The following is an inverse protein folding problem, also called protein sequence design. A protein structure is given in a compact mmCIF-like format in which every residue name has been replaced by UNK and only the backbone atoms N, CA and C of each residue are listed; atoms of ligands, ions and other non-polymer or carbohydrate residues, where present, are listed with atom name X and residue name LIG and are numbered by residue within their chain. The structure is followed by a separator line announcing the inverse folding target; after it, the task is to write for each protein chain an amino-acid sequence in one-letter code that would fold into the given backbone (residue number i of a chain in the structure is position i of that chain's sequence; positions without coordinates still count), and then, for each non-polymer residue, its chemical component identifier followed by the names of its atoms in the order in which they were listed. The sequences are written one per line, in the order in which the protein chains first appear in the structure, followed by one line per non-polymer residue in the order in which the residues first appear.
data_IF_607308693025
#
_entry.id   IF_607308693025
#
_cell.length_a   1.000
_cell.length_b   1.000
_cell.length_c   1.000
_cell.angle_alpha   90.00
_cell.angle_beta   90.00
_cell.angle_gamma   90.00
#
_symmetry.space_group_name_H-M   'P 1'
#
loop_
_entity.id
_entity.type
_entity.pdbx_description
1 polymer ?
#
# COMPACT_ATOMS: atom_id res chain seq x y z
N UNK A 1 25.98 -72.73 78.21
CA UNK A 1 25.30 -73.99 77.66
C UNK A 1 23.90 -73.01 77.19
N UNK A 2 23.71 -73.87 75.27
CA UNK A 2 22.55 -73.57 74.85
C UNK A 2 22.34 -72.34 73.99
N UNK A 3 21.87 -71.97 73.03
CA UNK A 3 22.26 -72.39 71.40
C UNK A 3 20.98 -71.51 70.39
N UNK A 4 21.16 -71.84 69.16
CA UNK A 4 21.29 -70.86 68.13
C UNK A 4 19.54 -70.84 67.42
N UNK A 5 19.50 -70.34 66.67
CA UNK A 5 19.09 -70.39 65.63
C UNK A 5 17.99 -69.48 64.91
N UNK A 6 18.30 -68.08 64.37
CA UNK A 6 17.95 -67.58 62.78
C UNK A 6 16.69 -67.85 62.17
N UNK A 7 15.57 -66.84 62.02
CA UNK A 7 14.86 -66.79 60.11
C UNK A 7 14.81 -65.25 60.47
N UNK A 8 15.31 -64.68 59.13
CA UNK A 8 15.16 -64.56 57.84
C UNK A 8 13.91 -63.34 57.20
N UNK A 9 14.40 -62.23 56.91
CA UNK A 9 13.75 -61.77 55.58
C UNK A 9 12.89 -60.56 55.81
N UNK A 10 13.76 -59.13 55.79
CA UNK A 10 12.92 -58.75 54.78
C UNK A 10 13.83 -56.95 54.02
N UNK A 11 14.94 -57.19 53.40
CA UNK A 11 15.87 -56.09 52.65
C UNK A 11 14.86 -55.68 51.58
N UNK A 12 13.84 -54.64 52.29
CA UNK A 12 12.68 -53.88 50.50
C UNK A 12 13.74 -52.79 50.89
N UNK A 13 14.62 -52.75 49.64
CA UNK A 13 15.14 -51.14 48.97
C UNK A 13 14.19 -50.50 49.04
N UNK A 14 14.19 -49.62 49.94
CA UNK A 14 13.86 -48.15 49.66
C UNK A 14 14.28 -47.06 48.98
N UNK A 15 14.63 -46.95 48.10
CA UNK A 15 14.79 -46.28 46.71
C UNK A 15 13.98 -44.96 47.34
N UNK A 16 14.46 -44.16 47.95
CA UNK A 16 13.57 -42.89 47.33
C UNK A 16 13.29 -42.26 46.33
N UNK A 17 13.05 -42.42 45.67
CA UNK A 17 12.87 -41.56 44.45
C UNK A 17 12.17 -40.08 44.99
N UNK A 18 12.64 -39.43 44.68
CA UNK A 18 11.98 -37.46 45.06
C UNK A 18 11.79 -37.28 43.42
N UNK A 19 10.74 -37.34 42.80
CA UNK A 19 10.56 -36.57 41.82
C UNK A 19 10.66 -35.01 42.14
N UNK A 20 12.11 -34.87 41.64
CA UNK A 20 11.55 -32.78 41.21
C UNK A 20 11.07 -32.71 40.51
N UNK A 21 10.07 -31.89 41.03
CA UNK A 21 8.41 -31.14 39.72
C UNK A 21 9.35 -29.90 39.44
N UNK A 22 9.72 -29.13 38.36
CA UNK A 22 9.94 -28.04 37.91
C UNK A 22 9.27 -27.36 38.63
N UNK A 23 9.91 -26.19 39.39
CA UNK A 23 8.82 -24.97 40.00
C UNK A 23 8.66 -24.30 38.98
N UNK A 24 7.41 -24.08 38.80
CA UNK A 24 6.51 -23.19 37.93
C UNK A 24 6.46 -21.96 39.20
N UNK A 25 6.86 -20.60 38.38
CA UNK A 25 6.78 -19.57 39.01
C UNK A 25 5.30 -18.82 39.26
N UNK A 26 4.73 -18.53 40.49
CA UNK A 26 3.41 -17.77 40.64
C UNK A 26 3.93 -16.82 41.15
N UNK A 27 3.73 -15.96 41.22
CA UNK A 27 3.82 -14.38 41.11
C UNK A 27 2.12 -13.54 40.92
N UNK A 28 1.46 -13.29 42.82
CA UNK A 28 0.02 -12.87 42.90
C UNK A 28 0.09 -12.69 43.76
N UNK A 29 -0.71 -11.59 44.02
CA UNK A 29 -1.72 -11.36 45.23
C UNK A 29 -2.57 -11.73 45.88
N UNK A 30 -3.56 -12.73 45.12
CA UNK A 30 -4.76 -13.58 46.00
C UNK A 30 -4.00 -14.98 45.91
N UNK A 31 -4.13 -15.40 47.36
CA UNK A 31 -3.64 -16.22 48.28
C UNK A 31 -4.34 -17.35 47.90
N UNK A 32 -5.87 -17.83 47.34
CA UNK A 32 -6.33 -19.07 46.74
C UNK A 32 -5.87 -19.50 45.02
N UNK A 33 -4.88 -18.10 44.68
CA UNK A 33 -4.48 -18.94 43.31
C UNK A 33 -2.94 -19.63 43.39
N UNK A 34 -3.44 -20.73 43.82
CA UNK A 34 -2.10 -21.93 43.78
C UNK A 34 -2.07 -22.75 42.92
N UNK A 35 -2.59 -22.69 41.90
CA UNK A 35 -2.31 -23.55 40.52
C UNK A 35 -2.26 -22.75 39.53
N UNK A 36 -0.77 -23.12 38.50
CA UNK A 36 -0.34 -21.80 37.73
C UNK A 36 -1.17 -22.89 36.07
N UNK A 37 -1.51 -21.15 35.68
CA UNK A 37 -1.89 -21.24 34.28
C UNK A 37 -1.01 -22.99 33.75
N UNK A 38 -1.93 -23.34 32.99
CA UNK A 38 -1.51 -24.76 32.34
C UNK A 38 -0.42 -23.94 30.75
N UNK A 39 1.10 -24.62 31.33
CA UNK A 39 1.88 -23.98 30.33
C UNK A 39 2.72 -22.79 30.44
N UNK A 40 2.42 -22.51 31.46
CA UNK A 40 3.30 -21.18 32.07
C UNK A 40 4.70 -21.77 33.02
N UNK A 41 5.53 -21.06 32.63
CA UNK A 41 6.55 -21.38 34.00
C UNK A 41 6.96 -20.12 34.32
N UNK A 42 6.11 -18.87 34.17
CA UNK A 42 5.89 -17.53 34.79
C UNK A 42 4.38 -17.40 34.87
N UNK A 43 3.55 -17.40 35.93
CA UNK A 43 2.38 -16.93 35.75
C UNK A 43 2.07 -15.58 36.52
N UNK A 44 1.88 -14.98 36.65
CA UNK A 44 1.97 -13.37 36.96
C UNK A 44 0.16 -13.29 37.11
N UNK A 45 -1.22 -13.26 38.11
CA UNK A 45 -2.00 -13.24 38.41
C UNK A 45 -2.02 -12.01 39.31
N UNK A 46 -3.05 -11.17 39.09
CA UNK A 46 -3.22 -9.94 39.64
C UNK A 46 -4.74 -9.37 38.82
N UNK A 47 -5.60 -9.38 40.13
CA UNK A 47 -6.73 -7.95 39.29
C UNK A 47 -6.51 -6.60 39.44
N UNK A 48 -5.59 -6.75 39.89
CA UNK A 48 -4.97 -4.86 40.40
C UNK A 48 -3.82 -4.55 40.10
N UNK A 49 -3.05 -5.38 39.70
CA UNK A 49 -1.38 -5.12 39.09
C UNK A 49 -1.02 -5.95 38.07
N UNK A 50 0.06 -4.70 37.68
CA UNK A 50 0.29 -5.21 35.96
C UNK A 50 1.83 -5.60 36.03
N UNK A 51 2.81 -6.55 34.90
CA UNK A 51 4.20 -6.56 34.89
C UNK A 51 4.95 -5.45 34.50
N UNK A 52 5.56 -5.07 35.65
CA UNK A 52 6.79 -3.87 35.32
C UNK A 52 7.58 -4.54 34.83
N UNK A 53 8.41 -4.73 33.08
CA UNK A 53 9.56 -5.41 32.94
C UNK A 53 10.46 -4.19 33.36
N UNK A 54 11.68 -4.87 33.32
CA UNK A 54 13.55 -3.87 33.28
C UNK A 54 13.25 -2.68 32.49
N UNK A 55 13.17 -1.34 33.08
CA UNK A 55 12.75 0.17 32.63
C UNK A 55 15.06 0.05 32.25
N UNK A 56 14.93 0.38 30.72
CA UNK A 56 16.80 0.45 30.27
C UNK A 56 16.61 1.24 29.17
N UNK A 57 17.58 2.24 29.21
CA UNK A 57 18.01 3.22 28.70
C UNK A 57 18.77 2.87 27.39
N UNK A 58 18.16 2.32 26.61
CA UNK A 58 19.24 2.24 25.42
C UNK A 58 19.60 2.80 24.63
N UNK A 59 20.86 3.05 24.27
CA UNK A 59 21.48 4.07 23.25
C UNK A 59 21.49 4.07 21.67
N UNK A 60 21.31 3.00 21.58
CA UNK A 60 20.20 2.59 19.79
C UNK A 60 19.75 1.30 19.57
N UNK A 61 19.41 1.08 18.07
CA UNK A 61 18.66 -0.65 18.14
C UNK A 61 19.39 -1.52 18.15
N UNK A 62 20.85 -1.12 18.11
CA UNK A 62 21.66 -2.08 18.06
C UNK A 62 22.88 -2.62 19.72
N UNK A 63 22.00 -1.62 20.24
CA UNK A 63 23.00 -1.84 21.72
C UNK A 63 23.18 -3.00 22.18
N UNK A 64 24.19 -3.66 22.32
CA UNK A 64 24.45 -4.49 22.93
C UNK A 64 25.32 -4.45 23.76
N UNK A 65 25.86 -3.15 25.02
CA UNK A 65 26.51 -2.96 25.88
C UNK A 65 25.94 -2.60 27.17
N UNK A 66 24.46 -2.31 26.79
CA UNK A 66 23.99 -1.82 27.86
C UNK A 66 23.22 -2.82 28.85
N UNK A 67 22.80 -3.50 27.94
CA UNK A 67 22.64 -4.76 28.17
C UNK A 67 23.82 -5.79 27.39
N UNK A 68 24.82 -6.12 28.14
CA UNK A 68 25.65 -7.32 27.33
C UNK A 68 25.11 -8.16 27.01
N UNK A 69 25.62 -8.95 25.39
CA UNK A 69 24.89 -10.05 24.88
C UNK A 69 23.11 -10.20 25.16
N UNK A 70 22.68 -9.35 24.85
CA UNK A 70 21.82 -9.68 24.72
C UNK A 70 20.52 -11.24 24.51
N UNK A 71 19.87 -12.36 24.82
CA UNK A 71 19.65 -12.95 23.85
C UNK A 71 18.46 -12.63 23.38
N UNK A 72 17.79 -13.83 22.75
CA UNK A 72 17.01 -13.16 21.74
C UNK A 72 15.62 -13.57 22.44
N UNK A 73 14.51 -12.48 22.19
CA UNK A 73 13.72 -12.86 22.73
C UNK A 73 13.42 -12.18 24.65
N UNK A 74 14.42 -11.01 24.54
CA UNK A 74 14.64 -10.40 25.48
C UNK A 74 13.43 -9.24 25.61
N UNK A 75 12.85 -8.80 27.12
CA UNK A 75 11.59 -8.05 26.66
C UNK A 75 12.29 -7.15 27.83
N UNK A 76 12.20 -5.84 27.41
CA UNK A 76 12.38 -4.04 27.78
C UNK A 76 12.00 -3.10 28.09
N UNK A 77 11.53 -2.01 28.92
CA UNK A 77 10.51 -1.02 28.84
C UNK A 77 12.15 -0.49 28.15
N UNK A 78 12.08 0.56 27.19
CA UNK A 78 13.40 1.32 26.63
C UNK A 78 12.54 2.50 27.36
N UNK A 79 13.21 3.28 27.91
CA UNK A 79 12.66 4.94 28.81
C UNK A 79 13.06 5.79 27.96
N UNK A 80 13.73 5.92 26.73
CA UNK A 80 13.87 6.97 25.65
C UNK A 80 14.71 8.30 26.58
N UNK A 81 15.33 8.19 27.50
CA UNK A 81 16.48 9.25 27.75
C UNK A 81 17.70 9.36 27.62
N UNK A 82 18.01 8.53 26.48
CA UNK A 82 19.77 8.68 26.25
C UNK A 82 19.58 8.42 24.53
N UNK A 83 19.87 7.15 23.61
CA UNK A 83 20.09 7.47 22.18
C UNK A 83 19.34 6.84 21.15
N UNK A 84 18.21 5.98 21.79
CA UNK A 84 16.80 5.57 21.83
C UNK A 84 16.20 6.02 21.63
N UNK A 85 15.41 7.29 21.44
CA UNK A 85 14.98 8.04 22.48
C UNK A 85 12.90 7.77 22.53
N UNK A 86 13.02 6.66 21.50
CA UNK A 86 11.18 6.32 21.44
C UNK A 86 11.04 5.62 22.33
N UNK A 87 10.44 5.92 23.34
CA UNK A 87 10.25 5.15 24.82
C UNK A 87 8.94 3.96 24.29
N UNK A 88 8.95 2.83 25.24
CA UNK A 88 8.33 1.93 25.15
C UNK A 88 8.55 0.18 25.10
N UNK A 89 7.76 -0.68 24.75
CA UNK A 89 8.27 -2.11 24.97
C UNK A 89 9.06 -2.31 24.07
N UNK A 90 10.14 -3.25 23.97
CA UNK A 90 11.71 -3.86 22.99
C UNK A 90 11.28 -5.04 23.64
N UNK A 91 11.65 -5.67 22.42
CA UNK A 91 12.71 -7.39 22.43
C UNK A 91 13.91 -7.52 21.53
N UNK A 92 14.18 -8.08 21.93
CA UNK A 92 15.92 -7.82 21.14
C UNK A 92 15.46 -9.49 20.66
N UNK A 93 15.37 -9.15 19.41
CA UNK A 93 15.19 -10.19 18.35
C UNK A 93 16.48 -11.12 17.31
N UNK A 94 17.80 -10.69 18.09
CA UNK A 94 18.64 -11.58 17.78
C UNK A 94 20.07 -10.25 17.21
N UNK A 95 19.67 -9.55 16.51
CA UNK A 95 20.40 -8.54 16.04
C UNK A 95 20.12 -7.04 16.38
N UNK A 96 18.97 -6.66 16.47
CA UNK A 96 18.41 -5.45 17.32
C UNK A 96 17.22 -5.06 17.60
N UNK A 97 17.21 -4.31 19.14
CA UNK A 97 15.85 -4.16 19.70
C UNK A 97 14.97 -3.73 18.70
N UNK A 98 14.15 -4.50 18.72
CA UNK A 98 12.41 -4.47 17.73
C UNK A 98 11.40 -4.31 18.90
N UNK A 99 10.52 -3.13 18.54
CA UNK A 99 8.94 -2.83 19.15
C UNK A 99 8.62 -4.32 18.92
N UNK A 100 7.42 -4.82 19.60
CA UNK A 100 6.98 -5.71 19.62
C UNK A 100 5.42 -5.15 18.88
N UNK A 101 4.90 -5.87 17.22
CA UNK A 101 4.25 -5.25 16.48
C UNK A 101 2.44 -4.84 17.49
N UNK A 102 2.86 -3.74 17.67
CA UNK A 102 1.32 -3.28 17.65
C UNK A 102 1.29 -2.64 16.65
N UNK A 103 0.17 -2.46 15.77
CA UNK A 103 0.35 -2.23 14.24
C UNK A 103 0.10 -0.56 14.39
N UNK A 104 2.06 0.05 14.05
CA UNK A 104 2.49 0.90 14.20
C UNK A 104 3.07 1.68 15.34
N UNK A 105 4.45 1.50 15.98
CA UNK A 105 4.76 1.91 16.86
C UNK A 105 6.57 2.18 16.45
N UNK A 106 6.73 3.10 16.00
CA UNK A 106 8.63 3.29 15.64
C UNK A 106 8.77 4.35 13.94
N UNK A 107 7.87 3.94 13.48
CA UNK A 107 7.96 4.80 12.25
C UNK A 107 7.10 5.53 11.77
N UNK A 108 7.29 6.98 11.31
CA UNK A 108 6.09 8.27 10.81
C UNK A 108 4.87 7.25 10.14
N UNK A 109 5.04 6.20 9.68
CA UNK A 109 4.11 5.67 8.91
C UNK A 109 3.55 4.54 8.84
N UNK A 110 2.24 4.41 9.39
CA UNK A 110 1.83 3.07 9.68
C UNK A 110 -0.11 3.46 9.11
N UNK A 111 -0.91 2.18 9.46
CA UNK A 111 -2.05 2.14 9.02
C UNK A 111 -3.10 2.41 10.38
N UNK A 112 -4.47 3.21 10.40
CA UNK A 112 -4.51 2.98 11.79
C UNK A 112 -6.02 2.62 11.03
N UNK A 113 -7.18 2.21 12.29
CA UNK A 113 -8.66 2.35 11.97
C UNK A 113 -9.32 2.95 13.25
N UNK A 114 -9.75 3.54 12.99
CA UNK A 114 -10.43 4.64 13.81
C UNK A 114 -11.89 3.83 14.52
N UNK A 115 -12.38 4.26 15.58
CA UNK A 115 -14.06 3.87 15.81
C UNK A 115 -15.06 3.33 15.28
N UNK A 116 -15.30 4.67 14.34
CA UNK A 116 -15.84 4.70 13.52
C UNK A 116 -16.01 4.03 11.74
N UNK A 117 -15.19 2.95 12.06
CA UNK A 117 -14.32 1.98 11.09
C UNK A 117 -13.57 2.80 9.84
N UNK A 118 -13.09 4.27 10.11
CA UNK A 118 -12.10 4.60 9.00
C UNK A 118 -11.03 4.20 8.72
N UNK A 119 -10.02 3.90 7.64
CA UNK A 119 -8.79 3.09 7.59
C UNK A 119 -7.96 4.85 6.99
N UNK A 120 -6.85 4.98 7.86
CA UNK A 120 -6.11 5.79 7.11
C UNK A 120 -4.68 5.25 7.40
N UNK A 121 -3.52 5.92 6.29
CA UNK A 121 -2.17 5.57 6.32
C UNK A 121 -2.14 6.89 6.83
N UNK A 122 -1.32 6.68 7.85
CA UNK A 122 -0.52 8.15 8.44
C UNK A 122 0.86 7.92 7.93
N UNK A 123 1.18 9.53 8.13
CA UNK A 123 2.47 10.13 8.00
C UNK A 123 2.49 10.18 6.40
N UNK A 124 4.04 10.42 6.24
CA UNK A 124 4.18 10.05 4.50
C UNK A 124 3.45 8.27 3.64
N UNK A 125 2.82 7.83 4.53
CA UNK A 125 2.58 6.28 4.07
C UNK A 125 1.33 6.98 2.73
N UNK A 126 1.79 6.38 1.87
CA UNK A 126 0.66 6.24 0.34
C UNK A 126 0.98 5.37 -0.17
N UNK A 127 -0.42 4.72 -1.35
CA UNK A 127 -0.10 3.61 -2.22
C UNK A 127 -0.56 4.97 -3.72
N UNK A 128 -0.35 3.94 -4.75
CA UNK A 128 -1.23 4.18 -5.84
C UNK A 128 -2.43 3.96 -6.27
N UNK A 129 -3.50 4.36 -6.40
CA UNK A 129 -4.95 3.48 -7.08
C UNK A 129 -4.86 3.96 -8.12
N UNK A 130 -5.85 3.52 -9.23
CA UNK A 130 -6.07 3.64 -10.83
C UNK A 130 -7.70 4.29 -10.69
N UNK A 131 -7.81 5.10 -11.69
CA UNK A 131 -8.98 6.07 -12.52
C UNK A 131 -9.26 5.58 -13.53
N UNK A 132 -10.26 4.50 -13.91
CA UNK A 132 -9.99 4.05 -15.19
C UNK A 132 -11.55 4.11 -15.75
N UNK A 133 -10.93 4.95 -17.18
CA UNK A 133 -11.98 5.18 -18.12
C UNK A 133 -12.42 3.86 -19.27
N UNK A 134 -13.16 3.50 -19.51
CA UNK A 134 -13.69 3.37 -20.47
C UNK A 134 -14.08 3.78 -21.58
N UNK A 135 -13.22 3.07 -22.48
CA UNK A 135 -13.08 3.76 -24.20
C UNK A 135 -14.95 3.78 -24.80
N UNK A 136 -15.55 2.80 -24.80
CA UNK A 136 -16.84 2.86 -24.77
C UNK A 136 -18.01 3.45 -24.20
N UNK A 137 -17.52 4.43 -22.83
CA UNK A 137 -18.38 5.62 -22.58
C UNK A 137 -18.17 7.05 -22.69
N UNK A 138 -16.86 6.87 -23.77
CA UNK A 138 -16.48 8.32 -24.25
C UNK A 138 -17.03 8.68 -25.38
N UNK A 139 -17.28 10.02 -25.18
CA UNK A 139 -18.37 10.88 -26.69
C UNK A 139 -17.98 11.46 -27.12
N UNK A 140 -18.32 11.58 -28.77
CA UNK A 140 -17.06 12.37 -29.49
C UNK A 140 -18.67 13.80 -29.90
N UNK A 141 -17.76 14.27 -30.56
CA UNK A 141 -18.63 15.79 -31.38
C UNK A 141 -17.95 16.01 -32.36
N UNK A 142 -18.73 16.54 -33.41
CA UNK A 142 -18.17 16.95 -34.40
C UNK A 142 -17.40 16.40 -35.47
N UNK A 143 -16.42 16.68 -36.46
CA UNK A 143 -15.89 16.20 -37.33
C UNK A 143 -14.42 15.24 -37.25
N UNK A 144 -14.18 14.97 -36.14
CA UNK A 144 -13.42 14.55 -35.68
C UNK A 144 -13.64 12.90 -34.59
N UNK A 145 -14.51 12.76 -35.40
CA UNK A 145 -14.91 11.33 -34.56
C UNK A 145 -14.45 9.60 -34.64
N UNK A 146 -13.69 9.23 -33.86
CA UNK A 146 -13.00 8.34 -34.14
C UNK A 146 -14.06 7.21 -34.36
N UNK A 147 -13.57 6.06 -35.21
CA UNK A 147 -14.37 4.75 -35.96
C UNK A 147 -14.65 3.80 -34.85
N UNK A 148 -15.66 3.23 -34.49
CA UNK A 148 -16.01 1.75 -33.88
C UNK A 148 -15.60 0.95 -35.50
N UNK A 149 -14.56 0.40 -34.48
CA UNK A 149 -13.91 -0.83 -35.70
C UNK A 149 -13.44 -2.03 -35.11
N UNK A 150 -13.34 -3.29 -35.84
CA UNK A 150 -12.92 -4.58 -35.30
C UNK A 150 -11.30 -4.34 -34.80
N UNK A 151 -11.14 -5.07 -33.98
CA UNK A 151 -9.72 -5.03 -33.54
C UNK A 151 -9.16 -6.17 -33.32
N UNK A 152 -9.72 -7.36 -32.90
CA UNK A 152 -9.00 -8.54 -32.53
C UNK A 152 -10.19 -9.64 -32.94
N UNK A 153 -9.87 -10.71 -33.66
CA UNK A 153 -10.72 -11.46 -34.03
C UNK A 153 -12.16 -10.88 -35.10
N UNK A 154 -13.10 -11.58 -35.02
CA UNK A 154 -14.43 -11.39 -35.69
C UNK A 154 -15.09 -10.86 -35.61
N UNK A 155 -15.27 -10.61 -33.63
CA UNK A 155 -16.03 -9.64 -32.84
C UNK A 155 -15.85 -8.71 -31.69
N UNK A 156 -14.63 -8.46 -32.03
CA UNK A 156 -14.05 -7.08 -30.72
C UNK A 156 -13.77 -6.34 -30.96
N UNK A 157 -14.57 -5.29 -30.52
CA UNK A 157 -14.36 -3.87 -32.04
C UNK A 157 -13.97 -2.93 -30.87
N UNK A 158 -13.02 -1.71 -30.72
CA UNK A 158 -12.79 -0.62 -30.23
C UNK A 158 -12.57 0.29 -30.66
N UNK A 159 -12.82 2.00 -30.30
CA UNK A 159 -12.40 3.30 -30.89
C UNK A 159 -11.05 3.22 -31.56
N UNK A 160 -11.42 3.75 -32.90
CA UNK A 160 -9.71 3.65 -33.75
C UNK A 160 -9.45 5.06 -34.07
N UNK A 161 -8.17 5.69 -33.78
CA UNK A 161 -7.68 6.64 -34.38
C UNK A 161 -7.07 6.53 -35.16
N UNK A 162 -7.54 7.12 -36.42
CA UNK A 162 -6.76 7.31 -38.02
C UNK A 162 -5.61 8.09 -38.02
N UNK A 163 -4.59 7.94 -38.36
CA UNK A 163 -3.46 9.14 -38.77
C UNK A 163 -3.83 10.21 -39.85
N UNK A 164 -2.96 11.13 -39.52
CA UNK A 164 -3.37 11.93 -40.68
C UNK A 164 -4.37 12.96 -40.63
N UNK A 165 -5.45 13.28 -39.75
CA UNK A 165 -6.24 13.65 -38.80
C UNK A 165 -6.44 13.70 -37.50
N UNK A 166 -7.27 14.51 -36.64
CA UNK A 166 -7.49 14.73 -35.62
C UNK A 166 -8.49 14.17 -35.15
N UNK A 167 -8.52 13.22 -34.60
CA UNK A 167 -9.32 12.37 -33.78
C UNK A 167 -9.91 12.19 -32.41
N UNK A 168 -10.82 12.30 -31.83
CA UNK A 168 -11.33 13.07 -30.23
C UNK A 168 -12.10 12.67 -29.52
N UNK A 169 -12.09 12.26 -28.29
CA UNK A 169 -12.91 11.49 -27.85
C UNK A 169 -13.37 12.26 -26.37
N UNK A 170 -13.98 12.72 -25.51
CA UNK A 170 -14.44 13.25 -24.64
C UNK A 170 -15.45 12.49 -23.41
N UNK A 171 -14.58 12.63 -22.33
CA UNK A 171 -15.39 11.81 -20.78
C UNK A 171 -15.08 12.67 -19.83
N UNK A 172 -15.77 12.81 -18.41
CA UNK A 172 -15.39 12.88 -17.17
C UNK A 172 -15.23 12.43 -16.10
N UNK A 173 -14.10 13.00 -15.66
CA UNK A 173 -13.34 11.71 -14.42
C UNK A 173 -13.76 12.26 -12.95
N UNK A 174 -13.77 12.25 -12.14
CA UNK A 174 -14.39 12.58 -10.43
C UNK A 174 -13.39 11.91 -9.28
N UNK A 175 -12.64 12.86 -9.03
CA UNK A 175 -11.52 12.27 -8.09
C UNK A 175 -12.10 11.21 -7.11
N UNK A 176 -11.66 9.90 -6.47
CA UNK A 176 -13.02 9.00 -5.42
C UNK A 176 -12.24 9.78 -4.23
N UNK A 177 -13.06 9.21 -3.14
CA UNK A 177 -12.81 9.52 -1.85
C UNK A 177 -11.51 9.21 -0.85
N UNK A 178 -10.59 8.16 -1.70
CA UNK A 178 -9.63 7.14 -1.60
C UNK A 178 -8.34 8.85 -1.77
N UNK A 179 -8.72 9.69 -2.71
CA UNK A 179 -7.66 10.29 -3.43
C UNK A 179 -7.09 11.10 -2.10
N UNK A 180 -5.79 11.09 -1.96
CA UNK A 180 -5.06 12.16 -1.26
C UNK A 180 -4.92 13.43 -1.76
N UNK A 181 -5.63 14.17 -1.18
CA UNK A 181 -6.09 15.61 -1.65
C UNK A 181 -4.82 16.17 -1.77
N UNK A 182 -4.53 16.84 -2.59
CA UNK A 182 -3.23 18.03 -3.16
C UNK A 182 -2.62 17.30 -4.21
N UNK A 183 -2.47 15.56 -4.48
CA UNK A 183 -1.68 15.03 -4.87
C UNK A 183 -1.05 14.86 -6.02
N UNK A 184 0.01 15.03 -6.91
CA UNK A 184 0.17 14.77 -8.40
C UNK A 184 -1.20 13.26 -8.93
N UNK A 185 -1.42 13.70 -9.88
CA UNK A 185 -2.27 12.68 -10.35
C UNK A 185 -1.69 12.68 -11.78
N UNK A 186 -1.35 11.35 -12.55
CA UNK A 186 -0.86 10.77 -13.97
C UNK A 186 -1.36 10.32 -14.70
N UNK A 187 -2.06 11.07 -15.74
CA UNK A 187 -2.82 10.79 -16.54
C UNK A 187 -2.38 9.81 -17.30
N UNK A 188 -2.36 8.32 -18.09
CA UNK A 188 -2.19 7.68 -18.80
C UNK A 188 -2.76 6.88 -20.38
N UNK A 189 -2.92 6.60 -21.24
CA UNK A 189 -3.38 6.15 -22.17
C UNK A 189 -3.11 4.55 -22.66
N UNK A 190 -3.78 3.76 -22.60
CA UNK A 190 -3.76 2.06 -23.18
C UNK A 190 -4.42 2.11 -24.49
N UNK A 191 -3.31 1.61 -25.42
CA UNK A 191 -3.52 1.56 -27.03
C UNK A 191 -2.78 0.69 -27.52
N UNK A 192 -3.24 0.25 -28.76
CA UNK A 192 -2.84 -1.12 -29.35
C UNK A 192 -2.87 -0.71 -30.94
N UNK A 193 -2.20 -1.46 -32.21
CA UNK A 193 -2.10 -1.04 -33.12
C UNK A 193 -2.34 -2.44 -34.18
N UNK A 194 -3.11 -2.28 -35.13
CA UNK A 194 -2.90 -3.74 -36.10
C UNK A 194 -1.43 -3.91 -36.80
N UNK A 195 -1.15 -2.43 -37.10
CA UNK A 195 0.23 -2.47 -37.88
C UNK A 195 1.13 -2.21 -36.78
N UNK A 196 2.59 -3.24 -37.01
CA UNK A 196 3.82 -2.91 -35.87
C UNK A 196 4.43 -1.51 -35.81
N UNK A 197 4.46 -0.41 -35.02
CA UNK A 197 4.83 0.61 -34.91
C UNK A 197 6.34 1.11 -35.10
N UNK A 198 7.05 -0.42 -34.80
CA UNK A 198 8.53 -0.41 -34.30
C UNK A 198 9.06 0.75 -33.50
N UNK A 199 9.66 1.44 -34.38
CA UNK A 199 10.32 3.19 -33.34
C UNK A 199 9.38 3.98 -34.09
N UNK A 200 8.05 4.09 -34.74
CA UNK A 200 7.34 5.10 -34.88
C UNK A 200 6.22 5.74 -33.94
N UNK A 201 6.21 6.72 -33.45
CA UNK A 201 5.71 7.54 -32.63
C UNK A 201 4.35 7.94 -32.67
N UNK A 202 2.78 7.79 -31.67
CA UNK A 202 1.87 8.62 -31.65
C UNK A 202 1.83 9.67 -30.76
N UNK A 203 1.22 10.32 -30.89
CA UNK A 203 1.04 11.52 -30.02
C UNK A 203 -0.45 11.41 -29.47
N UNK A 204 -0.14 11.47 -28.26
CA UNK A 204 -1.34 11.64 -27.64
C UNK A 204 -1.71 12.75 -26.55
N UNK A 205 -2.75 13.55 -26.80
CA UNK A 205 -3.08 14.88 -26.23
C UNK A 205 -4.40 14.93 -25.20
N UNK A 206 -4.16 15.06 -23.80
CA UNK A 206 -5.31 15.22 -23.02
C UNK A 206 -5.23 16.88 -22.55
N UNK A 207 -6.41 17.82 -22.92
CA UNK A 207 -6.79 18.57 -22.76
C UNK A 207 -8.24 18.41 -21.57
N UNK A 208 -7.71 19.12 -20.48
CA UNK A 208 -8.82 18.91 -19.19
C UNK A 208 -9.11 19.95 -18.34
N UNK A 209 -10.73 20.30 -18.18
CA UNK A 209 -10.52 21.54 -17.17
C UNK A 209 -10.76 20.58 -15.61
N UNK A 210 -10.37 20.70 -14.48
CA UNK A 210 -10.00 20.34 -13.21
C UNK A 210 -10.94 21.40 -12.02
N UNK A 211 -11.83 21.00 -11.77
CA UNK A 211 -12.70 22.27 -10.57
C UNK A 211 -13.30 20.94 -9.48
N UNK A 212 -12.99 21.80 -8.35
CA UNK A 212 -13.60 20.98 -7.20
C UNK A 212 -15.06 21.37 -6.95
N UNK A 213 -15.88 20.50 -6.02
CA UNK A 213 -17.05 20.99 -5.59
C UNK A 213 -17.35 22.02 -4.93
N UNK A 214 -18.35 22.87 -5.90
CA UNK A 214 -18.99 23.77 -5.46
C UNK A 214 -18.46 24.81 -6.42
N UNK A 215 -17.53 24.88 -7.16
CA UNK A 215 -16.37 25.64 -7.83
C UNK A 215 -17.07 25.78 -9.51
N UNK A 216 -16.59 26.68 -9.65
CA UNK A 216 -17.06 27.04 -11.35
C UNK A 216 -16.22 26.73 -12.84
N UNK A 217 -16.49 26.14 -13.68
CA UNK A 217 -15.93 26.15 -14.47
C UNK A 217 -15.37 27.52 -15.31
N UNK A 218 -14.56 27.81 -16.03
CA UNK A 218 -14.17 28.96 -16.39
C UNK A 218 -14.58 28.36 -18.42
N UNK A 219 -15.33 29.38 -18.91
CA UNK A 219 -15.67 29.17 -20.31
C UNK A 219 -14.64 28.90 -21.49
N UNK A 220 -13.25 29.69 -20.94
CA UNK A 220 -12.67 30.04 -22.04
C UNK A 220 -10.92 29.29 -21.67
N UNK A 221 -10.49 28.59 -20.79
CA UNK A 221 -9.49 28.37 -20.03
C UNK A 221 -9.02 26.72 -19.97
N UNK A 222 -8.51 26.31 -20.50
CA UNK A 222 -8.47 24.72 -20.80
C UNK A 222 -7.02 24.69 -20.65
N UNK A 223 -6.48 23.61 -19.33
CA UNK A 223 -5.33 22.89 -19.22
C UNK A 223 -4.69 22.15 -19.97
N UNK A 224 -3.80 21.48 -20.90
CA UNK A 224 -3.15 20.37 -21.76
C UNK A 224 -2.31 20.15 -21.22
N UNK A 225 -1.90 18.29 -21.20
CA UNK A 225 -1.09 17.70 -20.61
C UNK A 225 -0.99 17.01 -21.75
N UNK A 226 0.14 16.62 -22.18
CA UNK A 226 0.59 16.11 -23.76
C UNK A 226 1.70 15.09 -23.47
N UNK A 227 1.24 13.30 -23.67
CA UNK A 227 2.40 12.62 -23.60
C UNK A 227 3.04 12.29 -25.29
N UNK A 228 4.24 12.27 -25.55
CA UNK A 228 4.81 11.46 -26.63
C UNK A 228 5.03 9.97 -26.66
N UNK A 229 4.55 9.16 -26.88
CA UNK A 229 4.84 8.20 -26.89
C UNK A 229 6.34 7.79 -27.86
N UNK A 230 7.12 7.54 -27.03
CA UNK A 230 8.44 6.79 -28.08
C UNK A 230 7.22 5.31 -27.88
N UNK A 231 7.42 4.66 -28.99
CA UNK A 231 6.73 3.10 -28.68
C UNK A 231 8.36 2.57 -28.07
N UNK A 232 7.86 2.08 -26.92
CA UNK A 232 9.07 1.52 -25.61
C UNK A 232 8.64 2.26 -24.45
N UNK A 233 7.80 2.46 -23.49
CA UNK A 233 8.15 2.36 -22.15
C UNK A 233 9.52 2.27 -21.99
N UNK A 234 10.76 1.09 -22.62
CA UNK A 234 11.93 1.07 -22.83
C UNK A 234 12.53 0.61 -23.86
N UNK A 235 13.35 1.51 -24.84
CA UNK A 235 14.09 1.22 -25.85
C UNK A 235 13.96 0.19 -26.83
N UNK A 236 12.72 -0.53 -26.81
CA UNK A 236 12.52 -1.63 -28.12
C UNK A 236 11.55 -1.29 -28.80
N UNK A 237 11.89 -1.91 -30.16
CA UNK A 237 10.17 -1.77 -31.59
C UNK A 237 9.06 -2.57 -30.60
N UNK A 238 7.85 -1.88 -30.60
CA UNK A 238 6.76 -2.21 -30.60
C UNK A 238 6.33 -3.34 -31.89
N UNK A 239 5.60 -4.29 -31.55
CA UNK A 239 4.85 -5.06 -32.35
C UNK A 239 3.24 -4.90 -32.80
N UNK A 240 2.90 -5.50 -33.96
CA UNK A 240 1.38 -5.27 -34.07
C UNK A 240 0.66 -6.13 -32.81
N UNK A 241 -0.40 -5.65 -32.46
CA UNK A 241 -1.37 -5.71 -31.35
C UNK A 241 -0.76 -6.04 -29.85
N UNK A 242 0.21 -5.56 -29.84
CA UNK A 242 0.98 -5.09 -28.17
C UNK A 242 0.27 -4.33 -27.97
N UNK A 243 -0.15 -4.52 -26.77
CA UNK A 243 -0.79 -3.40 -25.33
C UNK A 243 0.33 -2.51 -25.05
N UNK A 244 0.33 -1.37 -25.29
CA UNK A 244 1.35 0.09 -24.99
C UNK A 244 0.31 0.95 -23.73
N UNK A 245 1.78 1.42 -22.71
CA UNK A 245 0.85 2.36 -21.75
C UNK A 245 1.88 3.20 -22.81
N UNK A 246 0.84 4.78 -22.84
CA UNK A 246 1.59 6.33 -23.14
C UNK A 246 1.02 7.48 -22.02
N UNK A 247 2.28 7.16 -20.78
CA UNK A 247 2.27 8.52 -19.84
C UNK A 247 1.82 10.06 -20.70
N UNK A 248 0.86 10.82 -20.23
CA UNK A 248 0.45 12.03 -20.46
C UNK A 248 1.16 13.00 -19.37
N UNK A 249 2.10 13.61 -20.08
CA UNK A 249 2.79 14.58 -19.51
C UNK A 249 3.75 13.87 -18.21
N UNK A 250 4.33 15.17 -17.16
CA UNK A 250 5.25 14.39 -15.54
C UNK A 250 4.00 14.21 -15.08
N UNK A 251 2.81 14.61 -14.92
CA UNK A 251 1.37 14.45 -13.95
C UNK A 251 1.05 15.67 -13.86
N UNK A 252 -0.29 15.84 -13.56
CA UNK A 252 -1.40 17.41 -13.42
C UNK A 252 -1.26 17.71 -11.54
N UNK A 253 -0.67 18.40 -11.33
CA UNK A 253 -0.58 18.91 -10.13
C UNK A 253 -2.00 19.09 -9.56
N UNK A 254 -2.28 18.31 -8.63
CA UNK A 254 -3.23 18.39 -7.79
C UNK A 254 -3.52 19.36 -6.41
N UNK A 255 -2.59 20.75 -6.18
CA UNK A 255 -2.37 21.19 -5.33
C UNK A 255 -4.13 22.05 -5.33
N UNK A 256 -5.01 21.92 -4.33
CA UNK A 256 -5.76 22.69 -3.88
C UNK A 256 -6.88 22.13 -4.51
N UNK A 257 -6.89 20.89 -4.45
CA UNK A 257 -7.66 19.74 -5.37
C UNK A 257 -8.34 18.66 -4.47
N UNK A 258 -9.48 19.08 -4.37
CA UNK A 258 -9.55 17.62 -3.13
C UNK A 258 -10.72 16.67 -3.14
N UNK A 259 -11.14 15.78 -2.63
CA UNK A 259 -11.87 14.60 -3.13
C UNK A 259 -13.09 15.46 -3.75
N UNK A 260 -13.84 14.41 -4.97
CA UNK A 260 -15.39 15.04 -5.71
C UNK A 260 -15.02 16.05 -6.43
N UNK A 261 -13.84 16.50 -6.52
CA UNK A 261 -13.51 17.12 -7.82
C UNK A 261 -13.69 16.57 -9.14
N UNK A 262 -14.20 16.95 -10.11
CA UNK A 262 -14.04 16.50 -11.28
C UNK A 262 -13.28 17.47 -12.65
N UNK A 263 -12.61 16.49 -13.83
CA UNK A 263 -12.11 16.86 -14.40
C UNK A 263 -12.89 16.54 -15.46
N UNK A 264 -13.23 17.54 -16.68
CA UNK A 264 -13.84 17.15 -18.21
C UNK A 264 -12.65 17.01 -19.01
N UNK A 265 -12.49 16.76 -19.61
CA UNK A 265 -11.67 15.92 -20.56
C UNK A 265 -11.81 15.87 -21.89
N UNK A 266 -10.62 16.46 -22.97
CA UNK A 266 -10.53 15.75 -24.60
C UNK A 266 -9.21 14.88 -24.58
N UNK A 267 -9.64 13.95 -24.68
CA UNK A 267 -8.53 13.20 -25.34
C UNK A 267 -8.22 12.99 -26.86
N UNK A 268 -7.53 13.02 -27.84
CA UNK A 268 -7.05 13.05 -28.82
C UNK A 268 -5.79 12.72 -29.74
N UNK A 269 -5.88 12.02 -30.73
CA UNK A 269 -4.64 11.72 -31.24
C UNK A 269 -4.04 12.77 -32.19
N UNK A 270 -3.32 13.49 -32.06
CA UNK A 270 -2.63 14.42 -32.65
C UNK A 270 -2.15 13.95 -34.46
N UNK A 271 -2.53 13.30 -35.23
CA UNK A 271 -1.94 12.69 -36.10
C UNK A 271 -1.66 13.42 -37.25
N UNK A 272 -1.92 14.32 -37.27
CA UNK A 272 -1.09 15.94 -37.76
C UNK A 272 0.42 16.66 -37.57
N UNK A 273 0.73 15.81 -36.34
CA UNK A 273 1.66 16.68 -35.83
C UNK A 273 3.03 16.13 -36.00
N UNK A 274 3.77 16.67 -36.49
CA UNK A 274 5.28 16.29 -37.22
C UNK A 274 5.78 15.15 -36.39
N UNK A 275 5.54 14.91 -35.11
CA UNK A 275 6.32 13.92 -33.96
C UNK A 275 4.99 12.68 -33.73
N UNK A 276 3.74 12.84 -34.47
CA UNK A 276 2.88 11.44 -34.71
C UNK A 276 3.92 10.89 -36.36
N UNK A 277 4.53 10.23 -35.91
CA UNK A 277 5.28 9.57 -37.02
C UNK A 277 4.81 8.11 -37.66
N UNK A 278 3.62 7.40 -36.93
CA UNK A 278 3.04 6.11 -37.46
C UNK A 278 1.61 6.73 -37.81
N UNK A 279 2.14 5.74 -39.72
CA UNK A 279 1.05 5.92 -40.03
C UNK A 279 -0.23 5.19 -40.34
N UNK A 280 -0.10 3.97 -39.27
CA UNK A 280 -0.95 3.15 -38.82
C UNK A 280 -2.13 3.78 -38.29
N UNK A 281 -3.04 3.08 -37.79
CA UNK A 281 -4.74 3.24 -37.11
C UNK A 281 -3.80 3.15 -35.70
N UNK A 282 -4.51 3.85 -34.80
CA UNK A 282 -4.35 3.66 -33.37
C UNK A 282 -5.76 3.16 -32.47
N UNK A 283 -5.59 1.66 -31.50
CA UNK A 283 -6.96 1.62 -31.02
C UNK A 283 -6.79 1.44 -29.53
N UNK A 284 -8.00 2.70 -29.13
CA UNK A 284 -7.98 2.74 -27.71
C UNK A 284 -8.79 1.72 -27.27
N UNK A 285 -7.72 1.10 -25.89
CA UNK A 285 -8.21 0.17 -25.07
C UNK A 285 -8.93 0.97 -23.68
N UNK A 286 -8.21 1.78 -23.02
CA UNK A 286 -8.50 2.65 -22.08
C UNK A 286 -7.90 3.79 -21.69
N UNK A 287 -8.16 5.07 -20.62
CA UNK A 287 -7.45 5.86 -20.20
C UNK A 287 -7.36 6.19 -19.03
N UNK A 288 -6.59 6.55 -18.03
CA UNK A 288 -6.43 5.83 -16.89
C UNK A 288 -5.72 6.53 -16.26
N UNK A 289 -5.77 7.31 -15.06
CA UNK A 289 -5.38 7.71 -13.93
C UNK A 289 -4.72 7.88 -12.40
N UNK A 290 -3.33 6.96 -12.71
CA UNK A 290 -2.96 6.87 -11.40
C UNK A 290 -3.03 7.93 -10.63
N UNK A 291 -3.41 8.03 -9.46
CA UNK A 291 -3.39 8.73 -7.96
C UNK A 291 -3.13 8.46 -6.52
N UNK A 292 -2.44 8.81 -5.96
CA UNK A 292 -2.26 8.63 -4.48
C UNK A 292 -2.95 8.79 -3.55
N UNK A 293 -4.00 7.16 -2.68
CA UNK A 293 -4.56 7.35 -1.40
C UNK A 293 -3.56 7.15 -0.43
N UNK A 294 -4.26 7.61 0.60
CA UNK A 294 -3.71 7.93 2.08
C UNK A 294 -4.94 7.51 3.17
N UNK A 295 -6.10 6.99 2.44
CA UNK A 295 -7.33 6.35 3.75
C UNK A 295 -8.35 5.77 2.42
N UNK A 296 -9.01 4.54 2.99
CA UNK A 296 -9.82 3.71 2.64
C UNK A 296 -10.95 4.48 2.61
N UNK A 297 -11.31 5.56 1.48
CA UNK A 297 -12.48 6.61 1.10
C UNK A 297 -12.17 7.90 2.54
N UNK A 298 -13.57 8.36 2.52
CA UNK A 298 -13.91 9.61 3.28
C UNK A 298 -14.47 9.43 4.47
N UNK A 299 -14.32 10.50 5.84
CA UNK A 299 -15.17 9.91 7.03
C UNK A 299 -16.92 10.77 6.43
N UNK A 300 -16.46 11.88 5.33
CA UNK A 300 -17.67 12.58 5.17
C UNK A 300 -17.90 12.59 3.53
N UNK A 301 -19.44 12.55 3.16
CA UNK A 301 -19.52 12.33 1.42
C UNK A 301 -18.96 13.21 0.61
N UNK A 302 -18.27 14.15 0.84
CA UNK A 302 -17.80 15.31 0.27
C UNK A 302 -17.03 16.11 0.44
N UNK A 303 -16.06 15.51 1.59
CA UNK A 303 -14.65 16.18 2.27
C UNK A 303 -14.10 15.11 3.06
N UNK A 304 -12.92 15.28 2.90
CA UNK A 304 -11.92 14.53 3.63
C UNK A 304 -11.77 14.34 5.01
#
# INVERSE_FOLDING_TARGET
MKRYNFYLILFSIITISSSLKAQQVIVTDNASYTTPASGAMLDVNSTSKGFMPPRVALVSITDVTTIANPSTGLVVYNTGDVGLTVAGLYYWNGTIWTKPMTGGTGDTNYMAIADDGTVTLNGAATTYNDLLINPSTARNNGNNVPTWALFVNTNMFTWTFADGSLKEVTFTVQLPHDYKEGSTIFPHVHWSSTAAPGTQRIKWVLEYQWVNHESSFAASSSSSESGFALAGVTGRSVAAYEHIITPLGSGISGTGKTISSVLVCRLYRDGAAADDTFTGDAFLLSTDFHYEIDSFGSRNPFVK
#
